data_IF_325957743061
#
_entry.id   IF_325957743061
#
_cell.length_a   1.000
_cell.length_b   1.000
_cell.length_c   1.000
_cell.angle_alpha   90.00
_cell.angle_beta   90.00
_cell.angle_gamma   90.00
#
_symmetry.space_group_name_H-M   'P 1'
#
loop_
_entity.id
_entity.type
_entity.pdbx_description
1 polymer ?
#
# COMPACT_ATOMS: atom_id res chain seq x y z
N UNK A 1 31.41 -37.13 -45.07
CA UNK A 1 31.40 -37.26 -43.82
C UNK A 1 31.02 -36.33 -42.85
N UNK A 2 30.21 -35.63 -42.76
CA UNK A 2 30.15 -34.35 -42.48
C UNK A 2 29.81 -34.21 -40.87
N UNK A 3 30.89 -33.83 -40.13
CA UNK A 3 30.98 -32.87 -38.96
C UNK A 3 30.48 -31.55 -38.55
N UNK A 4 29.21 -31.59 -38.67
CA UNK A 4 28.86 -30.48 -38.12
C UNK A 4 29.56 -29.59 -36.96
N UNK A 5 30.55 -28.21 -37.31
CA UNK A 5 30.77 -27.63 -35.82
C UNK A 5 29.80 -26.43 -35.45
N UNK A 6 28.94 -27.18 -34.08
CA UNK A 6 28.06 -25.74 -33.59
C UNK A 6 29.52 -24.84 -33.00
N UNK A 7 28.60 -23.52 -33.48
CA UNK A 7 29.68 -22.53 -32.68
C UNK A 7 29.21 -22.34 -31.41
N UNK A 8 29.91 -22.84 -30.26
CA UNK A 8 29.98 -22.26 -28.81
C UNK A 8 29.94 -20.22 -28.66
N UNK A 9 29.09 -19.30 -29.22
CA UNK A 9 29.25 -18.51 -29.12
C UNK A 9 27.22 -17.50 -28.68
N UNK A 10 26.63 -18.57 -27.92
CA UNK A 10 25.68 -18.27 -27.63
C UNK A 10 24.92 -18.15 -25.94
N UNK A 11 26.31 -17.88 -25.19
CA UNK A 11 25.71 -17.79 -24.16
C UNK A 11 26.39 -16.45 -23.29
N UNK A 12 26.82 -15.37 -23.68
CA UNK A 12 27.28 -14.38 -23.06
C UNK A 12 26.22 -13.09 -23.01
N UNK A 13 24.59 -12.99 -23.36
CA UNK A 13 23.42 -12.19 -23.71
C UNK A 13 22.90 -12.49 -22.69
N UNK A 14 23.19 -13.24 -21.35
CA UNK A 14 21.97 -13.03 -20.61
C UNK A 14 22.39 -12.47 -19.43
N UNK A 15 23.09 -11.46 -18.87
CA UNK A 15 24.15 -11.25 -18.00
C UNK A 15 23.64 -9.44 -17.99
N UNK A 16 23.05 -9.15 -18.79
CA UNK A 16 23.02 -7.60 -19.11
C UNK A 16 21.58 -7.28 -18.70
N UNK A 17 20.18 -8.04 -18.50
CA UNK A 17 19.37 -7.36 -18.79
C UNK A 17 18.17 -8.08 -17.51
N UNK A 18 18.45 -7.50 -16.10
CA UNK A 18 17.45 -7.65 -15.13
C UNK A 18 17.88 -5.78 -14.33
N UNK A 19 18.39 -4.79 -14.68
CA UNK A 19 17.74 -3.68 -13.34
C UNK A 19 16.01 -4.24 -13.41
N UNK A 20 16.04 -4.79 -13.05
CA UNK A 20 14.49 -4.41 -11.86
C UNK A 20 14.75 -2.71 -11.65
N UNK A 21 14.18 -2.22 -12.47
CA UNK A 21 13.65 -1.53 -12.10
C UNK A 21 12.01 -1.58 -11.41
N UNK A 22 12.38 -1.50 -9.82
CA UNK A 22 11.39 -1.68 -8.92
C UNK A 22 10.81 -0.18 -9.14
N UNK A 23 9.25 -0.38 -9.84
CA UNK A 23 8.76 0.68 -9.93
C UNK A 23 7.78 1.03 -8.07
N UNK A 24 8.58 0.76 -7.20
CA UNK A 24 7.84 0.61 -6.17
C UNK A 24 8.60 1.79 -5.02
N UNK A 25 8.28 2.55 -4.70
CA UNK A 25 9.55 3.43 -3.62
C UNK A 25 9.38 4.67 -3.63
N UNK A 26 9.06 5.04 -4.30
CA UNK A 26 8.26 6.86 -4.84
C UNK A 26 6.86 6.71 -4.14
N UNK A 27 6.67 7.24 -3.12
CA UNK A 27 5.09 8.07 -2.56
C UNK A 27 4.42 8.55 -3.91
N UNK A 28 3.83 7.89 -4.29
CA UNK A 28 2.54 8.78 -5.07
C UNK A 28 1.93 9.86 -4.07
N UNK A 29 2.41 11.07 -4.07
CA UNK A 29 1.76 12.05 -3.46
C UNK A 29 0.20 12.22 -3.17
N UNK A 30 -0.75 11.94 -1.98
CA UNK A 30 -1.52 11.60 -1.94
C UNK A 30 -2.31 10.48 -1.81
N UNK A 31 -1.63 9.64 -2.27
CA UNK A 31 -2.55 7.96 -2.05
C UNK A 31 -2.62 7.36 -0.78
N UNK A 32 -3.89 6.47 -1.06
CA UNK A 32 -4.15 6.33 0.17
C UNK A 32 -3.27 5.31 0.87
N UNK A 33 -3.16 5.70 2.31
CA UNK A 33 -2.16 3.78 2.98
C UNK A 33 -2.76 3.07 3.35
N UNK A 34 -2.26 2.03 3.01
CA UNK A 34 -2.65 0.68 3.65
C UNK A 34 -2.88 0.20 4.84
N UNK A 35 -4.05 -0.48 4.91
CA UNK A 35 -4.64 -0.52 6.43
C UNK A 35 -3.57 -1.40 6.78
N UNK A 36 -2.78 -1.46 8.03
CA UNK A 36 -1.70 -2.88 8.15
C UNK A 36 -1.97 -3.66 9.33
N UNK A 37 -3.87 -3.42 9.90
CA UNK A 37 -4.38 -4.86 10.24
C UNK A 37 -5.63 -4.85 9.54
N UNK A 38 -6.33 -6.41 10.50
CA UNK A 38 -7.54 -6.46 10.27
C UNK A 38 -8.55 -5.78 10.86
N UNK A 39 -9.91 -5.42 9.78
CA UNK A 39 -11.13 -4.96 9.70
C UNK A 39 -12.38 -5.42 10.25
N UNK A 40 -12.31 -6.13 9.60
CA UNK A 40 -13.59 -7.63 9.75
C UNK A 40 -14.85 -7.07 10.95
N UNK A 41 -14.41 -7.12 12.09
CA UNK A 41 -14.66 -6.90 13.49
C UNK A 41 -14.81 -5.05 13.34
N UNK A 42 -14.52 -4.45 12.63
CA UNK A 42 -15.16 -2.91 12.83
C UNK A 42 -16.34 -2.83 11.60
N UNK A 43 -16.47 -3.63 10.61
CA UNK A 43 -17.40 -3.15 9.69
C UNK A 43 -18.70 -3.49 9.92
N UNK A 44 -19.94 -3.01 9.48
CA UNK A 44 -19.71 -2.06 8.56
C UNK A 44 -19.74 -0.91 8.94
N UNK A 45 -19.13 0.48 8.16
CA UNK A 45 -19.14 1.92 8.57
C UNK A 45 -20.73 2.25 8.06
N UNK A 46 -21.42 2.83 8.85
CA UNK A 46 -22.56 3.14 8.80
C UNK A 46 -22.86 4.70 8.20
N UNK A 47 -24.07 5.53 7.80
CA UNK A 47 -23.96 6.70 7.95
C UNK A 47 -23.54 7.21 9.57
N UNK A 48 -24.45 6.64 10.37
CA UNK A 48 -24.19 7.19 12.37
C UNK A 48 -23.29 6.70 13.08
N UNK A 49 -22.64 5.07 12.45
CA UNK A 49 -21.54 4.56 13.31
C UNK A 49 -20.44 4.34 11.99
N UNK A 50 -18.80 4.58 12.82
CA UNK A 50 -18.09 4.54 11.91
C UNK A 50 -17.10 4.01 13.12
N UNK A 51 -16.24 2.70 13.39
CA UNK A 51 -16.06 2.09 14.37
C UNK A 51 -14.45 2.46 13.92
N UNK A 52 -13.60 2.69 12.80
CA UNK A 52 -12.32 3.37 12.24
C UNK A 52 -11.65 4.53 13.84
N UNK A 53 -13.04 5.40 13.75
CA UNK A 53 -12.77 6.34 14.67
C UNK A 53 -12.58 6.22 16.44
N UNK A 54 -12.41 4.41 16.60
CA UNK A 54 -12.20 4.31 18.17
C UNK A 54 -10.99 4.80 18.26
N UNK A 55 -10.35 4.40 17.48
CA UNK A 55 -8.66 4.39 17.53
C UNK A 55 -7.71 5.61 16.80
N UNK A 56 -8.65 5.85 15.62
CA UNK A 56 -8.11 6.93 14.45
C UNK A 56 -8.74 8.39 14.55
N UNK A 57 -7.53 8.99 15.27
CA UNK A 57 -8.02 10.19 15.57
C UNK A 57 -7.63 11.36 14.33
N UNK A 58 -8.18 12.25 14.69
CA UNK A 58 -8.10 14.06 14.02
C UNK A 58 -7.00 14.07 14.27
N UNK A 59 -5.45 14.91 13.00
CA UNK A 59 -4.79 15.05 13.54
C UNK A 59 -5.06 16.70 13.60
N UNK A 60 -4.34 17.17 14.71
CA UNK A 60 -4.04 18.67 15.00
C UNK A 60 -2.95 19.37 14.32
N UNK A 61 -2.10 18.93 13.38
CA UNK A 61 -1.09 19.81 12.84
C UNK A 61 -0.63 19.17 11.34
N UNK A 62 -0.02 19.92 10.69
CA UNK A 62 0.64 18.72 9.59
C UNK A 62 1.31 17.63 9.59
N UNK A 63 2.36 17.63 10.50
CA UNK A 63 3.13 17.10 11.46
C UNK A 63 1.87 16.41 12.11
N UNK A 64 1.53 14.85 11.60
CA UNK A 64 0.77 14.01 12.14
C UNK A 64 1.31 12.39 12.69
N UNK A 65 0.79 12.20 13.85
CA UNK A 65 1.66 10.59 14.33
C UNK A 65 0.62 9.82 13.34
N UNK A 66 1.99 8.76 13.23
CA UNK A 66 1.25 7.10 12.91
C UNK A 66 -0.42 6.95 13.24
N UNK A 67 -1.18 6.80 12.28
CA UNK A 67 -2.56 6.37 12.41
C UNK A 67 -3.62 7.70 12.61
N UNK A 68 -3.10 8.62 12.49
CA UNK A 68 -3.43 10.21 12.75
C UNK A 68 -4.39 9.81 11.50
N UNK A 69 -5.79 10.89 11.37
CA UNK A 69 -6.60 11.25 9.96
C UNK A 69 -6.17 12.44 9.62
N UNK A 70 -5.61 12.37 8.73
CA UNK A 70 -4.87 14.09 7.97
C UNK A 70 -6.20 14.95 7.73
N UNK A 71 -5.61 15.97 8.04
CA UNK A 71 -6.25 17.60 8.16
C UNK A 71 -6.86 17.42 6.65
N UNK A 72 -6.55 16.77 5.35
CA UNK A 72 -7.38 16.57 4.11
C UNK A 72 -8.44 15.74 4.25
N UNK A 73 -8.79 15.56 5.11
CA UNK A 73 -9.75 14.38 5.44
C UNK A 73 -11.27 15.37 6.00
N UNK A 74 -10.51 16.13 6.76
CA UNK A 74 -11.28 17.35 7.95
C UNK A 74 -11.70 18.42 7.32
N UNK A 75 -12.78 19.01 7.66
CA UNK A 75 -12.92 20.65 7.84
C UNK A 75 -13.87 20.53 9.18
N UNK A 76 -13.45 21.88 9.62
CA UNK A 76 -14.10 22.25 10.87
C UNK A 76 -13.82 21.48 12.20
N UNK A 77 -12.54 20.48 12.21
CA UNK A 77 -12.14 19.34 12.79
C UNK A 77 -13.22 18.26 13.06
N UNK A 78 -13.90 18.53 11.82
CA UNK A 78 -14.93 16.79 11.86
C UNK A 78 -14.34 16.23 10.14
N UNK A 79 -14.17 15.35 10.12
CA UNK A 79 -14.61 14.07 9.27
C UNK A 79 -15.68 14.42 8.01
N UNK A 80 -15.25 14.80 6.69
CA UNK A 80 -16.07 15.19 5.88
C UNK A 80 -17.17 14.31 5.51
N UNK A 81 -18.25 14.34 4.75
CA UNK A 81 -18.74 13.31 4.50
C UNK A 81 -18.03 12.42 3.42
N UNK A 82 -17.77 12.61 2.27
CA UNK A 82 -16.78 12.02 1.43
C UNK A 82 -15.74 11.38 1.66
N UNK A 83 -15.42 11.52 2.85
CA UNK A 83 -14.35 11.15 3.64
C UNK A 83 -14.80 10.43 5.21
N UNK A 84 -16.18 9.87 5.33
CA UNK A 84 -16.43 8.65 5.84
C UNK A 84 -16.11 7.61 5.84
N UNK A 85 -16.30 6.67 4.81
CA UNK A 85 -16.44 6.00 4.57
C UNK A 85 -14.64 5.32 4.00
N UNK A 86 -14.18 5.34 5.26
CA UNK A 86 -12.72 4.92 4.69
C UNK A 86 -11.89 3.96 3.83
N UNK A 87 -12.93 2.89 3.82
CA UNK A 87 -12.36 1.47 3.13
C UNK A 87 -12.98 1.88 1.63
N UNK A 88 -13.38 2.82 0.95
CA UNK A 88 -13.42 3.26 -0.54
C UNK A 88 -12.23 3.92 -0.95
N UNK A 89 -11.42 4.10 -0.05
CA UNK A 89 -9.92 4.34 -0.82
C UNK A 89 -9.07 3.77 -0.08
N UNK A 90 -9.26 3.00 1.04
CA UNK A 90 -7.69 2.73 2.31
C UNK A 90 -8.53 1.13 2.22
N UNK A 91 -7.23 0.40 1.59
CA UNK A 91 -7.60 -1.10 2.01
C UNK A 91 -6.69 -1.71 2.77
N UNK A 92 -7.39 -3.13 3.42
CA UNK A 92 -6.51 -3.59 3.68
C UNK A 92 -5.76 -4.25 3.43
N UNK A 93 -4.40 -4.57 4.26
CA UNK A 93 -3.16 -5.16 3.39
C UNK A 93 -3.61 -6.70 3.15
N UNK A 94 -3.31 -7.39 2.16
CA UNK A 94 -3.64 -8.84 2.51
C UNK A 94 -2.40 -9.36 3.38
N UNK A 95 -3.04 -10.64 4.22
CA UNK A 95 -1.69 -11.34 4.80
C UNK A 95 -0.83 -11.56 3.70
N UNK A 96 0.48 -11.84 4.79
CA UNK A 96 1.61 -11.65 3.61
C UNK A 96 1.35 -13.08 3.48
N UNK A 97 1.64 -13.44 1.86
CA UNK A 97 1.68 -14.38 1.78
C UNK A 97 3.50 -14.85 2.29
N UNK A 98 3.24 -15.54 3.05
CA UNK A 98 5.19 -15.64 3.43
C UNK A 98 5.60 -15.90 2.59
N UNK A 99 6.32 -15.64 2.00
CA UNK A 99 7.66 -16.18 0.95
C UNK A 99 8.76 -15.23 1.06
N UNK A 100 9.33 -14.32 2.30
CA UNK A 100 10.65 -14.34 2.44
C UNK A 100 10.81 -14.14 4.01
N UNK A 101 11.67 -15.16 4.69
CA UNK A 101 11.45 -14.64 5.92
C UNK A 101 12.16 -13.38 6.62
N UNK A 102 11.04 -13.23 7.01
CA UNK A 102 10.96 -11.63 8.01
C UNK A 102 11.92 -12.18 9.01
N UNK A 103 13.26 -12.87 9.32
CA UNK A 103 14.50 -12.24 9.98
C UNK A 103 15.53 -13.61 9.43
#
# INVERSE_FOLDING_TARGET
MIKKLAPLFATLCLLSGATVVQAGDTDIIGAPGIIPHPIESYLPITAERNSCLMCHKNAVAKDRKAGEIPLTHLKDGKITGDRWNCTLCHAPSMPAETNAKAK
#
